data_IF_397060361022
#
_entry.id   IF_397060361022
#
_cell.length_a   1.000
_cell.length_b   1.000
_cell.length_c   1.000
_cell.angle_alpha   90.00
_cell.angle_beta   90.00
_cell.angle_gamma   90.00
#
_symmetry.space_group_name_H-M   'P 1'
#
loop_
_entity.id
_entity.type
_entity.pdbx_description
1 polymer ?
#
# COMPACT_ATOMS: atom_id res chain seq x y z
N UNK A 1 -1.06 -4.93 14.41
CA UNK A 1 -0.76 -5.05 12.68
C UNK A 1 0.70 -4.54 12.77
N UNK A 2 1.59 -5.30 11.68
CA UNK A 2 2.50 -5.40 11.34
C UNK A 2 2.80 -5.14 10.10
N UNK A 3 3.94 -4.37 9.72
CA UNK A 3 3.98 -3.67 8.25
C UNK A 3 5.59 -4.49 7.92
N UNK A 4 5.42 -5.34 6.63
CA UNK A 4 6.57 -5.99 6.77
C UNK A 4 6.90 -6.06 4.94
N UNK A 5 7.66 -6.39 4.23
CA UNK A 5 7.65 -6.46 2.69
C UNK A 5 7.24 -7.70 2.37
N UNK A 6 6.52 -7.46 1.55
CA UNK A 6 6.01 -8.73 0.65
C UNK A 6 6.65 -9.39 -0.15
N UNK A 7 6.07 -10.70 -0.08
CA UNK A 7 7.12 -12.12 -0.87
C UNK A 7 5.91 -12.69 -2.02
N UNK A 8 6.76 -13.53 -2.41
CA UNK A 8 5.38 -14.14 -3.62
C UNK A 8 5.14 -14.96 -3.10
N UNK A 9 4.66 -15.34 -1.41
CA UNK A 9 3.71 -16.59 -0.88
C UNK A 9 2.86 -15.50 -0.60
N UNK A 10 2.63 -13.93 -0.69
CA UNK A 10 1.56 -13.03 -0.49
C UNK A 10 1.14 -12.92 -1.54
N UNK A 11 1.53 -13.42 -2.72
CA UNK A 11 1.11 -13.33 -4.15
C UNK A 11 -0.67 -13.45 -3.93
N UNK A 12 -0.75 -14.61 -3.51
CA UNK A 12 -2.17 -15.23 -3.43
C UNK A 12 -3.34 -14.36 -3.24
N UNK A 13 -2.81 -13.99 -1.73
CA UNK A 13 -3.71 -13.47 -0.81
C UNK A 13 -3.56 -11.70 -1.74
N UNK A 14 -3.12 -10.88 -2.14
CA UNK A 14 -3.20 -9.59 -2.66
C UNK A 14 -3.65 -10.30 -4.28
N UNK A 15 -4.04 -11.06 -4.84
CA UNK A 15 -4.46 -11.18 -5.91
C UNK A 15 -5.91 -11.29 -5.42
N UNK A 16 -6.24 -11.70 -4.35
CA UNK A 16 -7.92 -12.07 -4.19
C UNK A 16 -8.15 -10.77 -3.69
N UNK A 17 -7.11 -10.06 -2.57
CA UNK A 17 -7.68 -8.90 -2.69
C UNK A 17 -8.17 -7.31 -3.69
N UNK A 18 -7.58 -7.78 -4.59
CA UNK A 18 -7.26 -6.99 -5.98
C UNK A 18 -7.85 -7.22 -6.70
N UNK A 19 -8.36 -8.30 -7.19
CA UNK A 19 -9.34 -8.87 -8.06
C UNK A 19 -7.84 -9.27 -9.12
N UNK A 20 -6.76 -9.48 -9.23
CA UNK A 20 -5.94 -9.48 -9.82
C UNK A 20 -5.51 -11.25 -10.12
N UNK A 21 -4.97 -11.76 -11.58
CA UNK A 21 -4.32 -12.60 -11.49
C UNK A 21 -3.26 -12.92 -11.08
N UNK A 22 -2.68 -14.02 -10.07
CA UNK A 22 -1.66 -13.72 -8.87
C UNK A 22 -0.03 -13.61 -9.52
N UNK A 23 0.02 -14.12 -10.99
CA UNK A 23 1.40 -13.73 -11.82
C UNK A 23 1.56 -12.52 -12.12
N UNK A 24 0.22 -11.50 -12.24
CA UNK A 24 0.41 -10.28 -12.12
C UNK A 24 1.13 -9.49 -10.47
N UNK A 25 0.54 -9.95 -9.94
CA UNK A 25 1.00 -9.80 -8.40
C UNK A 25 1.95 -9.87 -8.30
N UNK A 26 2.42 -11.10 -8.51
CA UNK A 26 3.71 -11.87 -8.46
C UNK A 26 5.14 -10.76 -8.91
N UNK A 27 4.23 -10.44 -10.35
CA UNK A 27 5.47 -9.27 -11.53
C UNK A 27 5.55 -7.98 -10.58
N UNK A 28 4.62 -7.71 -9.83
CA UNK A 28 4.36 -6.33 -9.33
C UNK A 28 5.40 -6.50 -7.66
N UNK A 29 5.30 -7.57 -7.38
CA UNK A 29 5.72 -7.88 -5.87
C UNK A 29 7.88 -7.64 -6.22
N UNK A 30 8.21 -7.96 -7.29
CA UNK A 30 9.31 -7.91 -7.90
C UNK A 30 9.69 -6.99 -8.57
N UNK A 31 8.99 -6.31 -9.20
CA UNK A 31 9.29 -5.05 -9.61
C UNK A 31 9.37 -3.33 -9.08
N UNK A 32 8.50 -3.66 -7.88
CA UNK A 32 8.30 -2.90 -7.08
C UNK A 32 8.32 -2.98 -5.59
N UNK A 33 8.47 -1.71 -5.00
CA UNK A 33 8.73 -1.90 -3.73
C UNK A 33 7.28 -2.18 -3.26
N UNK A 34 7.07 -3.02 -2.13
CA UNK A 34 5.32 -3.58 -2.04
C UNK A 34 5.60 -3.89 -0.53
N UNK A 35 4.74 -3.24 0.27
CA UNK A 35 5.06 -4.12 2.16
C UNK A 35 3.45 -4.11 2.14
N UNK A 36 2.96 -4.71 2.80
CA UNK A 36 2.41 -5.78 3.51
C UNK A 36 1.89 -5.25 4.78
N UNK A 37 0.32 -4.57 5.09
CA UNK A 37 0.23 -4.61 6.45
C UNK A 37 -1.05 -6.45 6.97
N UNK A 38 -0.42 -6.77 8.31
CA UNK A 38 -0.85 -7.95 8.50
C UNK A 38 -1.11 -8.01 9.98
N UNK A 39 -2.06 -8.76 10.17
CA UNK A 39 -3.00 -8.69 11.98
C UNK A 39 -2.13 -10.07 12.17
N UNK A 40 -1.50 -9.49 13.45
CA UNK A 40 -0.83 -11.11 14.09
C UNK A 40 -1.81 -11.51 14.51
N UNK A 41 -1.53 -12.22 14.41
CA UNK A 41 -2.52 -13.86 15.04
C UNK A 41 -3.19 -13.92 15.53
N UNK A 42 -3.70 -13.40 15.24
CA UNK A 42 -4.89 -13.77 15.50
C UNK A 42 -5.39 -15.04 15.88
N UNK A 43 -4.88 -15.60 14.92
CA UNK A 43 -5.34 -16.40 14.92
C UNK A 43 -5.21 -17.11 15.42
N UNK A 44 -5.75 -17.70 15.80
CA UNK A 44 -5.46 -18.54 16.46
C UNK A 44 -5.37 -19.30 16.17
N UNK A 45 -5.03 -19.48 16.05
CA UNK A 45 -4.83 -20.19 16.79
C UNK A 45 -4.73 -21.36 16.62
N UNK A 46 -5.52 -21.30 17.07
CA UNK A 46 -5.84 -22.56 17.09
C UNK A 46 -5.14 -23.34 16.63
N UNK A 47 -5.01 -23.65 15.41
CA UNK A 47 -5.32 -24.25 14.89
C UNK A 47 -4.05 -24.35 14.56
N UNK A 48 -3.89 -24.54 14.88
CA UNK A 48 -2.62 -24.53 14.58
C UNK A 48 -2.06 -25.52 13.66
N UNK A 49 -3.11 -25.88 13.83
CA UNK A 49 -2.37 -27.15 13.00
C UNK A 49 -2.21 -26.92 12.14
N UNK A 50 -1.95 -26.08 11.66
CA UNK A 50 -1.92 -25.78 10.65
C UNK A 50 -0.95 -25.89 10.14
N UNK A 51 -1.06 -25.97 9.42
CA UNK A 51 0.03 -25.83 8.85
C UNK A 51 0.73 -25.65 8.02
N UNK A 52 1.34 -25.43 8.29
CA UNK A 52 2.44 -25.29 8.00
C UNK A 52 2.86 -24.20 6.82
N UNK A 53 2.21 -24.56 5.98
CA UNK A 53 2.62 -23.97 5.03
C UNK A 53 1.92 -22.63 4.87
N UNK A 54 0.60 -22.25 5.51
CA UNK A 54 0.04 -21.33 5.52
C UNK A 54 0.31 -19.85 6.19
N UNK A 55 0.47 -19.13 5.42
CA UNK A 55 1.13 -17.57 6.27
C UNK A 55 0.15 -17.92 7.65
N UNK A 56 0.32 -17.28 8.54
CA UNK A 56 -0.42 -17.26 9.83
C UNK A 56 -1.21 -16.34 9.92
N UNK A 57 -0.54 -15.22 9.27
CA UNK A 57 -0.43 -13.62 9.34
C UNK A 57 -1.81 -13.54 7.95
N UNK A 58 -2.92 -12.47 8.94
CA UNK A 58 -3.96 -12.12 7.54
C UNK A 58 -3.81 -11.02 7.02
N UNK A 59 -3.50 -10.66 5.85
CA UNK A 59 -3.08 -9.59 5.37
C UNK A 59 -4.42 -8.57 5.43
N UNK A 60 -4.13 -7.34 6.03
CA UNK A 60 -4.99 -6.66 5.80
C UNK A 60 -5.12 -5.40 4.96
N UNK A 61 -3.78 -5.09 4.24
CA UNK A 61 -3.30 -4.19 3.16
C UNK A 61 -2.49 -4.41 2.36
N UNK A 62 -2.22 -3.86 1.55
CA UNK A 62 -0.67 -3.39 1.02
C UNK A 62 -0.59 -1.81 0.39
N UNK A 63 0.59 -1.84 -0.18
CA UNK A 63 0.85 -0.64 -0.58
C UNK A 63 2.09 -0.88 -1.70
N UNK A 64 1.89 -0.45 -2.91
CA UNK A 64 3.29 -0.51 -3.97
C UNK A 64 3.40 0.78 -4.25
N UNK A 65 4.68 0.97 -4.48
CA UNK A 65 5.31 2.09 -4.86
C UNK A 65 6.75 2.04 -5.76
N UNK A 66 7.16 2.43 -6.31
CA UNK A 66 8.36 2.80 -7.32
C UNK A 66 8.80 4.25 -7.27
N UNK A 67 10.11 4.81 -7.29
CA UNK A 67 10.97 5.51 -7.12
C UNK A 67 11.13 5.83 -8.85
N UNK A 68 10.71 6.89 -9.30
CA UNK A 68 11.41 7.66 -10.34
C UNK A 68 11.66 9.47 -10.09
N UNK A 69 12.63 9.67 -10.93
CA UNK A 69 13.27 10.80 -11.06
C UNK A 69 12.78 11.66 -9.37
N UNK A 70 13.14 10.96 -8.75
CA UNK A 70 13.69 11.36 -7.29
C UNK A 70 12.25 12.00 -6.66
N UNK A 71 11.00 11.33 -7.23
CA UNK A 71 9.65 10.87 -6.61
C UNK A 71 9.45 9.87 -6.42
N UNK A 72 8.71 9.37 -4.72
CA UNK A 72 8.15 7.95 -4.67
C UNK A 72 6.75 8.31 -4.97
N UNK A 73 6.38 7.14 -6.14
CA UNK A 73 5.45 7.10 -6.93
C UNK A 73 4.39 5.87 -6.16
N UNK A 74 3.21 6.47 -5.40
CA UNK A 74 2.55 5.27 -4.81
C UNK A 74 1.66 4.67 -5.88
N UNK A 75 1.76 3.44 -6.31
CA UNK A 75 1.11 2.92 -7.87
C UNK A 75 -0.29 2.12 -7.42
N UNK A 76 -0.47 1.90 -6.05
CA UNK A 76 -1.47 0.79 -5.37
C UNK A 76 -1.38 0.95 -4.01
N UNK A 77 -2.83 0.82 -3.37
CA UNK A 77 -3.01 0.76 -2.07
C UNK A 77 -4.48 0.61 -2.40
N UNK A 78 -4.23 -0.73 -0.94
CA UNK A 78 -5.45 -1.32 -0.57
C UNK A 78 -5.56 -1.79 0.79
N UNK A 79 -6.79 -2.03 1.15
CA UNK A 79 -7.04 -2.34 2.46
C UNK A 79 -8.00 -1.69 3.51
N UNK A 80 -7.89 -2.18 4.65
CA UNK A 80 -8.72 -1.95 5.70
C UNK A 80 -8.39 -0.71 6.11
N UNK A 81 -9.04 1.00 6.57
CA UNK A 81 -8.49 2.08 6.64
C UNK A 81 -7.78 2.01 7.50
N UNK A 82 -7.27 1.69 8.70
CA UNK A 82 -6.40 1.42 9.42
C UNK A 82 -4.84 1.01 8.85
N UNK A 83 -5.02 0.15 8.21
CA UNK A 83 -3.69 -0.46 7.69
C UNK A 83 -3.63 0.24 5.87
N UNK A 84 -4.66 0.96 5.69
CA UNK A 84 -3.86 1.59 4.48
C UNK A 84 -3.73 3.23 5.08
N UNK A 85 -3.55 3.66 6.05
CA UNK A 85 -2.80 4.43 6.67
C UNK A 85 -1.79 4.24 7.04
N UNK A 86 -1.86 3.51 8.08
CA UNK A 86 0.05 2.51 8.24
C UNK A 86 0.65 2.59 7.03
N UNK A 87 0.34 1.87 5.77
CA UNK A 87 0.94 1.32 4.96
C UNK A 87 1.46 3.15 4.03
N UNK A 88 0.44 3.97 4.24
CA UNK A 88 1.05 5.28 3.78
C UNK A 88 2.75 5.14 3.82
N UNK A 89 2.45 5.21 5.88
CA UNK A 89 3.83 5.72 6.45
C UNK A 89 5.02 5.30 5.65
N UNK A 90 5.07 4.26 4.82
CA UNK A 90 6.22 2.90 4.87
C UNK A 90 6.80 4.15 3.62
N UNK A 91 6.15 4.79 2.05
CA UNK A 91 6.61 5.62 1.08
C UNK A 91 6.98 6.62 1.84
N UNK A 92 6.23 7.25 3.03
CA UNK A 92 6.56 8.93 3.60
C UNK A 92 7.75 8.69 4.17
N UNK A 93 8.14 7.43 5.03
CA UNK A 93 9.24 7.07 5.50
C UNK A 93 10.86 6.69 5.03
N UNK A 94 10.09 6.51 3.85
CA UNK A 94 11.65 6.20 2.90
C UNK A 94 11.65 7.52 1.78
N UNK A 95 10.62 8.11 1.92
CA UNK A 95 11.06 9.15 0.77
C UNK A 95 11.84 10.61 2.31
N UNK A 96 11.19 10.75 2.86
CA UNK A 96 11.72 11.77 4.10
C UNK A 96 13.67 11.33 4.43
N UNK A 97 14.00 10.05 4.52
CA UNK A 97 15.31 9.41 4.75
C UNK A 97 16.29 10.24 3.49
N UNK A 98 15.47 9.79 2.13
CA UNK A 98 16.31 10.14 0.84
C UNK A 98 16.05 11.41 0.41
N UNK A 99 15.06 12.44 1.24
CA UNK A 99 15.42 13.83 0.68
C UNK A 99 13.97 13.66 -0.41
N UNK A 100 12.66 13.02 -0.81
CA UNK A 100 12.37 12.64 -1.83
C UNK A 100 10.93 13.01 -1.50
N UNK A 101 10.41 13.74 -2.55
CA UNK A 101 8.51 13.79 -2.32
C UNK A 101 7.66 12.45 -2.92
N UNK A 102 6.65 12.57 -2.16
CA UNK A 102 5.81 11.49 -2.47
C UNK A 102 4.56 11.78 -3.21
N UNK A 103 3.94 11.22 -4.19
CA UNK A 103 3.03 10.98 -4.84
C UNK A 103 2.16 10.25 -5.04
N UNK A 104 0.73 10.33 -5.18
CA UNK A 104 0.05 8.98 -5.14
C UNK A 104 -1.49 9.58 -5.79
N UNK A 105 -1.50 8.88 -6.84
CA UNK A 105 -2.97 8.98 -7.26
C UNK A 105 -4.15 7.88 -6.88
N UNK A 106 -5.34 8.70 -6.37
CA UNK A 106 -6.03 7.68 -5.48
C UNK A 106 -7.63 8.00 -5.97
N UNK A 107 -8.31 7.22 -5.96
CA UNK A 107 -9.73 7.46 -6.55
C UNK A 107 -10.58 8.52 -5.72
N UNK A 108 -11.01 9.45 -5.49
CA UNK A 108 -11.26 10.41 -5.26
C UNK A 108 -12.48 10.17 -4.25
N UNK A 109 -13.38 9.34 -4.88
CA UNK A 109 -14.10 8.70 -3.28
C UNK A 109 -13.41 7.67 -2.27
N UNK A 110 -12.57 7.11 -2.77
CA UNK A 110 -11.91 6.25 -2.25
C UNK A 110 -11.61 6.13 -0.43
N UNK A 111 -11.81 5.25 0.27
CA UNK A 111 -11.22 5.10 1.84
C UNK A 111 -9.70 5.57 1.30
N UNK A 112 -8.80 5.16 0.63
CA UNK A 112 -7.69 6.05 1.02
C UNK A 112 -7.76 7.48 0.85
N UNK A 113 -8.72 7.98 0.32
CA UNK A 113 -7.62 9.62 0.31
C UNK A 113 -7.73 9.83 1.98
N UNK A 114 -8.66 9.56 2.73
CA UNK A 114 -9.07 9.86 4.42
C UNK A 114 -7.66 9.62 4.81
N UNK A 115 -7.27 8.42 4.25
CA UNK A 115 -6.07 7.86 5.02
C UNK A 115 -4.23 8.86 4.52
N UNK A 116 -4.69 9.06 3.23
CA UNK A 116 -3.37 9.80 2.46
C UNK A 116 -3.65 11.11 3.51
N UNK A 117 -4.82 11.92 3.70
CA UNK A 117 -5.16 12.89 4.31
C UNK A 117 -4.07 13.19 5.73
N UNK A 118 -4.68 12.19 6.44
CA UNK A 118 -4.16 12.03 7.80
C UNK A 118 -2.76 11.33 8.00
N UNK A 119 -2.23 11.13 7.14
CA UNK A 119 -0.78 11.15 7.17
C UNK A 119 -0.19 12.47 6.60
N UNK A 120 -0.36 12.93 6.18
CA UNK A 120 -0.31 14.31 5.61
C UNK A 120 -0.18 14.94 4.95
N UNK A 121 -0.50 14.19 3.69
CA UNK A 121 -0.63 14.46 2.18
C UNK A 121 -1.53 15.98 1.60
N UNK A 122 -1.38 16.29 0.73
CA UNK A 122 -2.53 17.59 0.36
C UNK A 122 -2.79 17.02 -1.31
N UNK A 123 -4.59 17.39 -1.62
CA UNK A 123 -4.64 17.25 -2.91
C UNK A 123 -3.80 18.53 -3.79
N UNK A 124 -3.47 17.69 -4.84
CA UNK A 124 -2.59 18.95 -5.71
C UNK A 124 -3.14 19.07 -7.02
N UNK A 125 -4.46 17.96 -7.62
CA UNK A 125 -5.08 18.50 -8.60
C UNK A 125 -5.65 17.01 -8.68
N UNK A 126 -6.49 17.04 -10.30
CA UNK A 126 -7.20 15.91 -10.94
C UNK A 126 -6.21 15.19 -11.25
N UNK A 127 -5.87 13.89 -10.96
CA UNK A 127 -5.50 12.56 -11.57
C UNK A 127 -6.63 12.04 -13.12
N UNK A 128 -5.79 11.26 -13.70
CA UNK A 128 -6.56 10.27 -14.64
C UNK A 128 -7.30 9.35 -14.11
N UNK A 129 -8.67 9.59 -15.46
CA UNK A 129 -9.93 8.83 -14.97
C UNK A 129 -9.19 7.22 -15.19
N UNK A 130 -9.73 6.63 -13.96
CA UNK A 130 -9.17 4.74 -14.13
C UNK A 130 -10.51 4.33 -14.27
N UNK A 131 -10.78 3.63 -15.27
CA UNK A 131 -11.86 3.03 -15.35
C UNK A 131 -13.24 3.67 -15.02
N UNK A 132 -12.83 4.88 -15.94
CA UNK A 132 -14.24 5.17 -15.95
C UNK A 132 -14.21 6.38 -14.87
N UNK A 133 -14.01 5.99 -13.88
CA UNK A 133 -13.68 6.36 -12.02
C UNK A 133 -13.02 7.99 -11.75
N UNK A 134 -13.19 8.98 -11.55
CA UNK A 134 -11.96 10.14 -11.08
C UNK A 134 -11.11 10.02 -10.34
N UNK A 135 -10.33 10.44 -10.10
CA UNK A 135 -9.03 10.37 -9.40
C UNK A 135 -8.70 11.78 -8.90
N UNK A 136 -7.90 11.54 -7.88
CA UNK A 136 -6.93 12.97 -7.24
C UNK A 136 -5.80 12.34 -7.21
N UNK A 137 -5.04 14.07 -7.36
CA UNK A 137 -3.45 13.70 -7.38
C UNK A 137 -3.20 13.95 -5.41
N UNK A 138 -2.23 13.21 -5.01
CA UNK A 138 -1.83 13.73 -3.96
C UNK A 138 -0.10 13.86 -3.45
N UNK A 139 -0.32 14.89 -2.98
CA UNK A 139 1.63 15.03 -2.53
C UNK A 139 1.74 15.24 -1.60
N UNK A 140 2.89 14.24 -0.80
CA UNK A 140 3.86 15.10 0.62
C UNK A 140 5.19 15.41 0.49
N UNK A 141 5.50 16.54 1.02
CA UNK A 141 6.79 16.43 0.61
C UNK A 141 7.13 16.77 2.33
N UNK A 142 8.14 16.30 2.73
CA UNK A 142 8.76 15.97 4.09
C UNK A 142 9.61 17.44 4.50
N UNK A 143 9.97 18.07 3.23
CA UNK A 143 10.35 19.24 3.82
C UNK A 143 9.24 20.38 4.13
N UNK A 144 8.77 20.30 3.41
CA UNK A 144 7.39 21.70 4.05
C UNK A 144 7.01 20.80 5.20
N UNK A 145 6.58 19.45 5.38
CA UNK A 145 5.78 19.40 6.26
C UNK A 145 6.82 19.19 7.67
N UNK A 146 7.92 19.23 7.77
CA UNK A 146 8.70 19.57 9.02
C UNK A 146 8.51 20.54 9.61
#
# INVERSE_FOLDING_TARGET
MRVRDAVEADAAALGSMTGRPEGVVRNMIHDRSVRVAVTDGAAPAADADASDDTPVDAVAGFVAFDVRDGVVHVTNVEGDPDAVRRLFEEPVRFATREGMTVEAVLPTDGTAVDAAEVVGFAAVGSGPRIDGAPTSRYRFDPEESG
#
